data_IF_438011879695
#
_entry.id   IF_438011879695
#
_cell.length_a   1.000
_cell.length_b   1.000
_cell.length_c   1.000
_cell.angle_alpha   90.00
_cell.angle_beta   90.00
_cell.angle_gamma   90.00
#
_symmetry.space_group_name_H-M   'P 1'
#
loop_
_entity.id
_entity.type
_entity.pdbx_description
1 polymer ?
#
# COMPACT_ATOMS: atom_id res chain seq x y z
N UNK A 1 -15.48 -12.34 -6.05
CA UNK A 1 -16.67 -11.54 -5.56
C UNK A 1 -16.56 -11.25 -4.11
N UNK A 2 -15.49 -11.53 -3.38
CA UNK A 2 -15.38 -11.75 -2.12
C UNK A 2 -14.90 -10.35 -1.51
N UNK A 3 -14.07 -9.86 -1.92
CA UNK A 3 -13.05 -8.81 -1.52
C UNK A 3 -14.64 -7.15 -1.35
N UNK A 4 -14.79 -6.98 -2.60
CA UNK A 4 -16.15 -5.90 -3.18
C UNK A 4 -16.80 -6.57 -2.34
N UNK A 5 -17.37 -6.89 -1.70
CA UNK A 5 -18.66 -7.15 -0.71
C UNK A 5 -18.10 -7.12 0.78
N UNK A 6 -16.79 -7.86 0.64
CA UNK A 6 -16.38 -7.39 2.41
C UNK A 6 -15.98 -6.30 2.47
N UNK A 7 -15.48 -5.25 1.11
CA UNK A 7 -15.22 -3.80 1.38
C UNK A 7 -16.36 -3.08 1.35
N UNK A 8 -17.69 -3.26 1.02
CA UNK A 8 -18.52 -2.18 0.38
C UNK A 8 -19.60 -2.32 2.00
N UNK A 9 -19.45 -3.12 2.36
CA UNK A 9 -19.76 -3.10 3.90
C UNK A 9 -18.88 -2.15 4.67
N UNK A 10 -17.69 -1.78 4.52
CA UNK A 10 -16.76 -0.70 5.13
C UNK A 10 -17.32 0.49 4.26
N UNK A 11 -17.65 0.52 3.39
CA UNK A 11 -18.01 1.38 2.69
C UNK A 11 -19.26 2.35 2.94
N UNK A 12 -20.31 1.37 3.64
CA UNK A 12 -21.33 2.19 3.95
C UNK A 12 -20.64 3.37 5.48
N UNK A 13 -19.86 2.16 5.87
CA UNK A 13 -19.19 2.63 7.00
C UNK A 13 -17.93 3.66 6.61
N UNK A 14 -17.14 3.93 5.62
CA UNK A 14 -16.36 5.21 4.48
C UNK A 14 -16.61 6.39 5.26
N UNK A 15 -18.05 6.70 4.89
CA UNK A 15 -19.04 8.23 5.35
C UNK A 15 -18.26 8.10 6.60
N UNK A 16 -18.35 7.27 7.54
CA UNK A 16 -18.08 7.78 8.67
C UNK A 16 -16.87 7.79 9.23
N UNK A 17 -15.47 6.82 8.00
CA UNK A 17 -14.57 6.83 8.54
C UNK A 17 -13.46 8.38 7.52
N UNK A 18 -14.38 8.83 6.89
CA UNK A 18 -13.65 10.55 6.37
C UNK A 18 -13.82 11.27 7.93
N UNK A 19 -15.08 10.89 8.41
CA UNK A 19 -15.59 12.38 9.40
C UNK A 19 -15.21 11.63 10.91
N UNK A 20 -14.68 10.18 11.29
CA UNK A 20 -14.24 9.64 12.50
C UNK A 20 -12.34 9.52 12.31
N UNK A 21 -11.77 9.36 11.10
CA UNK A 21 -11.00 9.28 11.14
C UNK A 21 -10.46 10.57 10.07
N UNK A 22 -9.67 11.46 11.23
CA UNK A 22 -8.50 12.21 10.38
C UNK A 22 -7.66 12.27 9.76
N UNK A 23 -7.70 11.72 8.74
CA UNK A 23 -6.54 11.26 7.57
C UNK A 23 -5.65 12.06 7.07
N UNK A 24 -4.54 11.97 7.84
CA UNK A 24 -3.41 12.87 7.40
C UNK A 24 -2.88 12.83 6.18
N UNK A 25 -3.23 12.93 5.61
CA UNK A 25 -2.22 13.15 4.13
C UNK A 25 -1.21 13.49 3.76
N UNK A 26 -0.39 13.74 5.02
CA UNK A 26 1.10 14.52 4.90
C UNK A 26 1.84 13.06 5.34
N UNK A 27 0.75 12.07 6.00
CA UNK A 27 1.96 11.14 6.52
C UNK A 27 1.98 9.99 5.82
N UNK A 28 3.29 9.68 5.34
CA UNK A 28 3.57 8.50 4.55
C UNK A 28 3.00 6.84 5.56
N UNK A 29 2.56 6.40 4.29
CA UNK A 29 1.61 5.10 4.36
C UNK A 29 2.39 3.96 3.42
N UNK A 30 2.84 2.47 3.90
CA UNK A 30 3.14 1.37 2.82
C UNK A 30 1.79 0.19 3.83
N UNK A 31 1.14 -0.18 2.59
CA UNK A 31 0.16 -1.08 2.84
C UNK A 31 0.25 -2.50 1.67
N UNK A 32 0.55 -3.44 2.22
CA UNK A 32 1.40 -4.59 1.90
C UNK A 32 0.83 -5.72 2.54
N UNK A 33 0.42 -6.80 0.97
CA UNK A 33 -0.23 -7.89 1.56
C UNK A 33 -1.11 -9.03 0.13
N UNK A 34 -1.51 -10.12 0.96
CA UNK A 34 -2.29 -10.58 -0.32
C UNK A 34 -3.60 -10.30 -0.22
N UNK A 35 -4.37 -10.13 -1.26
CA UNK A 35 -5.91 -9.01 -1.23
C UNK A 35 -6.63 -10.05 -1.75
N UNK A 36 -6.39 -10.92 -2.10
CA UNK A 36 -7.16 -11.89 -2.83
C UNK A 36 -7.51 -11.49 -4.02
N UNK A 37 -7.18 -10.97 -4.92
CA UNK A 37 -8.08 -10.19 -5.77
C UNK A 37 -7.05 -9.73 -7.13
N UNK A 38 -7.38 -10.60 -8.63
CA UNK A 38 -6.12 -10.10 -9.18
C UNK A 38 -6.60 -9.01 -9.66
N UNK A 39 -5.04 -8.12 -9.47
CA UNK A 39 -5.11 -6.50 -9.78
C UNK A 39 -5.08 -6.41 -11.09
N UNK A 40 -4.54 -7.26 -11.95
CA UNK A 40 -4.62 -7.20 -13.40
C UNK A 40 -6.40 -7.01 -13.77
N UNK A 41 -6.72 -7.91 -12.80
CA UNK A 41 -8.30 -8.24 -13.78
C UNK A 41 -9.22 -7.30 -12.69
N UNK A 42 -9.41 -6.42 -12.01
CA UNK A 42 -9.98 -5.75 -11.33
C UNK A 42 -9.20 -4.54 -10.63
N UNK A 43 -9.99 -3.70 -11.51
CA UNK A 43 -9.50 -2.22 -10.98
C UNK A 43 -10.21 -1.72 -10.13
N UNK A 44 -11.48 -2.31 -9.88
CA UNK A 44 -12.50 -1.63 -9.03
C UNK A 44 -11.82 -1.47 -7.23
N UNK A 45 -10.84 -2.11 -6.88
CA UNK A 45 -10.07 -2.41 -5.51
C UNK A 45 -9.20 -0.95 -5.57
N UNK A 46 -8.71 -1.00 -6.88
CA UNK A 46 -7.53 0.19 -6.75
C UNK A 46 -8.41 1.81 -6.51
N UNK A 47 -9.79 1.67 -7.12
CA UNK A 47 -10.65 2.98 -7.09
C UNK A 47 -11.28 2.81 -5.85
N UNK A 48 -11.21 2.43 -4.77
CA UNK A 48 -11.51 2.34 -3.75
C UNK A 48 -10.48 2.61 -2.91
N UNK A 49 -9.61 1.87 -2.89
CA UNK A 49 -8.60 2.30 -1.86
C UNK A 49 -8.16 3.75 -2.06
N UNK A 50 -7.66 4.31 -3.68
CA UNK A 50 -7.86 5.52 -3.90
C UNK A 50 -8.71 6.75 -3.46
N UNK A 51 -9.84 6.35 -3.89
CA UNK A 51 -10.92 7.17 -3.40
C UNK A 51 -11.16 7.36 -1.80
N UNK A 52 -11.02 6.37 -1.06
CA UNK A 52 -10.99 6.81 0.84
C UNK A 52 -10.24 6.35 1.31
N UNK A 53 -8.90 6.29 0.84
CA UNK A 53 -7.89 6.23 2.03
C UNK A 53 -6.58 7.06 1.47
N UNK A 54 -7.03 7.37 0.14
CA UNK A 54 -5.27 8.03 -0.83
C UNK A 54 -4.22 7.50 -1.10
N UNK A 55 -4.12 5.94 -0.79
CA UNK A 55 -3.68 5.11 -1.17
C UNK A 55 -3.18 4.96 -2.75
N UNK A 56 -2.14 5.31 -3.71
CA UNK A 56 -1.78 4.56 -4.78
C UNK A 56 -1.16 3.23 -4.65
N UNK A 57 -1.96 2.60 -5.72
CA UNK A 57 -1.02 1.54 -6.08
C UNK A 57 0.10 1.33 -6.66
N UNK A 58 1.52 0.53 -5.99
CA UNK A 58 2.51 0.50 -6.45
C UNK A 58 2.56 -0.91 -7.40
N UNK A 59 2.88 -0.32 -9.08
CA UNK A 59 2.83 -1.23 -9.88
C UNK A 59 3.82 -2.23 -9.73
N UNK A 60 3.43 -3.42 -10.50
CA UNK A 60 4.56 -4.77 -10.00
C UNK A 60 4.77 -5.40 -11.19
N UNK A 61 5.69 -5.81 -11.84
CA UNK A 61 6.22 -6.08 -13.55
C UNK A 61 5.59 -7.62 -13.51
N UNK A 62 5.71 -8.61 -12.34
CA UNK A 62 5.88 -9.88 -12.04
C UNK A 62 4.72 -10.43 -11.57
N UNK A 63 3.55 -11.83 -11.80
CA UNK A 63 2.45 -12.20 -11.11
C UNK A 63 3.57 -12.66 -9.62
N UNK A 64 2.40 -12.11 -8.54
CA UNK A 64 3.15 -12.53 -6.90
C UNK A 64 2.58 -14.35 -7.18
N UNK A 65 2.24 -14.86 -7.62
CA UNK A 65 2.45 -16.67 -7.42
C UNK A 65 2.80 -17.28 -8.54
N UNK A 66 3.24 -18.49 -8.25
CA UNK A 66 3.48 -19.31 -9.20
C UNK A 66 2.55 -20.07 -10.16
N UNK A 67 1.12 -19.46 -9.93
CA UNK A 67 -0.05 -19.95 -10.67
C UNK A 67 -0.52 -17.97 -12.03
N UNK A 68 0.64 -17.73 -11.91
CA UNK A 68 0.68 -16.19 -12.28
C UNK A 68 -0.37 -14.96 -12.01
N UNK A 69 -0.63 -15.52 -11.08
CA UNK A 69 -1.57 -14.45 -10.19
C UNK A 69 -1.11 -13.23 -10.08
N UNK A 70 -1.93 -11.91 -9.93
CA UNK A 70 -1.45 -10.96 -9.36
C UNK A 70 -2.23 -10.27 -7.76
N UNK A 71 -2.17 -11.61 -7.21
CA UNK A 71 -3.30 -11.14 -5.82
C UNK A 71 -2.28 -10.48 -4.71
N UNK A 72 -1.16 -10.58 -4.53
CA UNK A 72 -0.60 -10.08 -3.28
C UNK A 72 0.12 -8.23 -4.40
N UNK A 73 -0.16 -7.23 -3.16
CA UNK A 73 0.08 -6.45 -4.06
C UNK A 73 0.66 -4.79 -2.74
N UNK A 74 1.06 -3.74 -3.03
CA UNK A 74 1.57 -2.82 -2.46
C UNK A 74 0.74 -1.41 -3.09
N UNK A 75 0.17 -0.74 -1.55
CA UNK A 75 -0.23 0.28 -1.57
C UNK A 75 0.29 1.31 -0.87
N UNK A 76 0.79 3.05 -1.45
CA UNK A 76 1.18 3.70 -0.76
C UNK A 76 0.69 5.34 -0.86
N UNK A 77 0.89 5.78 0.11
CA UNK A 77 0.65 7.40 0.18
C UNK A 77 1.92 8.35 0.87
N UNK A 78 2.26 9.38 -0.12
CA UNK A 78 3.76 9.99 -0.02
C UNK A 78 4.88 9.47 0.32
N UNK A 79 4.84 8.11 -0.36
CA UNK A 79 6.19 7.44 -1.03
C UNK A 79 6.07 6.80 -2.30
N UNK A 80 7.09 6.79 -2.81
CA UNK A 80 7.30 5.87 -4.26
C UNK A 80 8.19 5.44 -3.85
N UNK A 81 8.08 3.75 -3.58
CA UNK A 81 8.93 2.92 -3.02
C UNK A 81 9.47 2.24 -4.20
N UNK A 82 10.49 1.63 -4.75
CA UNK A 82 11.31 1.15 -5.62
C UNK A 82 10.87 -0.57 -5.51
N UNK A 83 10.56 -1.34 -6.83
CA UNK A 83 10.10 -2.49 -6.84
C UNK A 83 11.59 -3.88 -7.02
N UNK A 84 12.11 -4.32 -5.78
CA UNK A 84 13.03 -5.03 -5.74
C UNK A 84 12.47 -6.65 -6.57
N UNK A 85 13.36 -7.47 -6.39
CA UNK A 85 13.60 -8.44 -6.93
C UNK A 85 12.57 -9.32 -6.30
N UNK A 86 12.00 -10.61 -7.06
CA UNK A 86 10.89 -11.29 -6.87
C UNK A 86 11.87 -12.43 -6.34
N UNK A 87 11.68 -13.17 -4.72
CA UNK A 87 12.55 -14.25 -4.35
C UNK A 87 11.22 -15.28 -3.99
N UNK A 88 11.39 -16.32 -4.42
CA UNK A 88 10.33 -17.44 -3.69
C UNK A 88 10.88 -18.82 -4.29
N UNK A 89 11.41 -19.06 -2.89
CA UNK A 89 12.58 -20.16 -2.73
C UNK A 89 11.32 -21.59 -1.84
N UNK A 90 10.77 -20.86 -0.76
CA UNK A 90 10.13 -21.79 0.15
C UNK A 90 8.35 -21.49 0.31
N UNK A 91 7.64 -20.57 -0.89
CA UNK A 91 6.40 -20.41 -1.01
C UNK A 91 5.46 -20.32 -2.47
N UNK A 92 4.44 -20.75 -2.74
CA UNK A 92 3.74 -20.66 -3.28
C UNK A 92 3.68 -19.12 -4.66
N UNK A 93 3.57 -17.86 -2.87
CA UNK A 93 3.53 -16.53 -3.11
C UNK A 93 4.85 -16.35 -3.73
N UNK A 94 5.40 -15.40 -4.54
CA UNK A 94 6.89 -14.72 -4.71
C UNK A 94 6.55 -13.68 -3.71
N UNK A 95 7.65 -13.32 -3.02
CA UNK A 95 7.97 -12.66 -2.30
C UNK A 95 7.98 -10.94 -2.68
N UNK A 96 6.84 -10.03 -2.54
CA UNK A 96 7.31 -8.79 -2.77
C UNK A 96 8.02 -7.81 -2.38
N UNK A 97 9.13 -7.46 -2.57
CA UNK A 97 10.45 -6.47 -1.99
C UNK A 97 10.02 -5.18 -2.75
N UNK A 98 10.16 -4.16 -1.54
CA UNK A 98 9.95 -2.87 -1.92
C UNK A 98 11.30 -2.02 -1.01
N UNK A 99 12.01 -1.52 -1.74
CA UNK A 99 12.69 -0.88 -1.55
C UNK A 99 12.64 0.97 -1.10
N UNK A 100 12.43 1.33 0.42
CA UNK A 100 12.10 2.44 1.13
C UNK A 100 13.11 3.55 1.06
N UNK A 101 13.44 4.84 0.19
CA UNK A 101 14.68 5.76 0.14
C UNK A 101 13.36 7.02 1.04
N UNK A 102 14.27 6.74 2.34
CA UNK A 102 13.62 7.91 3.49
C UNK A 102 15.05 8.53 3.20
N UNK A 103 15.11 10.01 2.69
CA UNK A 103 15.74 11.10 2.72
C UNK A 103 15.85 11.48 4.35
N UNK A 104 17.15 11.51 4.96
CA UNK A 104 16.81 12.43 6.44
C UNK A 104 16.15 13.78 6.21
N UNK A 105 15.19 13.91 6.72
CA UNK A 105 14.68 15.17 6.91
C UNK A 105 16.04 15.65 7.36
N UNK A 106 15.92 17.36 6.47
CA UNK A 106 17.62 17.71 7.00
C UNK A 106 18.28 17.60 7.72
N UNK A 107 19.60 17.39 8.17
CA UNK A 107 20.11 17.64 8.92
C UNK A 107 20.00 18.64 9.48
N UNK A 108 19.45 19.52 9.22
CA UNK A 108 19.14 20.61 10.78
C UNK A 108 17.95 20.72 11.70
N UNK A 109 17.07 19.32 10.88
CA UNK A 109 16.04 19.02 11.54
C UNK A 109 16.44 17.77 12.94
N UNK A 110 17.86 17.39 12.91
CA UNK A 110 18.36 16.56 13.50
C UNK A 110 18.99 17.45 14.31
N UNK A 111 19.47 18.14 14.26
CA UNK A 111 20.54 19.75 14.85
C UNK A 111 19.46 20.02 15.78
N UNK A 112 17.90 20.56 15.69
CA UNK A 112 17.14 21.32 16.23
C UNK A 112 16.63 20.41 17.59
N UNK A 113 16.72 19.09 17.11
CA UNK A 113 16.35 18.13 18.38
C UNK A 113 16.85 17.75 19.37
N UNK A 114 18.49 17.59 18.84
CA UNK A 114 19.64 17.59 19.73
C UNK A 114 19.70 18.69 21.04
N UNK A 115 19.31 20.39 20.19
CA UNK A 115 19.41 20.98 20.86
C UNK A 115 18.28 21.61 21.91
N UNK A 116 17.31 20.83 21.91
CA UNK A 116 16.04 20.74 23.12
C UNK A 116 15.87 19.83 23.92
N UNK A 117 17.57 18.96 24.31
CA UNK A 117 16.96 18.59 25.23
C UNK A 117 18.28 18.52 26.55
#
# INVERSE_FOLDING_TARGET
MFLFSALIKYSETSLLIDEEFHIDKDVAIIVMGDFNVDVKKNDKVFGFMKKHFDLNMVPTNYPSTLGNSYIDSTFTRNMSPELLNYVCYFSYHRSIQRRNVTYPRTIEEFKTKELTL
#
